data_IF_183336794398
#
_entry.id   IF_183336794398
#
_cell.length_a   1.000
_cell.length_b   1.000
_cell.length_c   1.000
_cell.angle_alpha   90.00
_cell.angle_beta   90.00
_cell.angle_gamma   90.00
#
_symmetry.space_group_name_H-M   'P 1'
#
loop_
_entity.id
_entity.type
_entity.pdbx_description
1 polymer ?
#
# COMPACT_ATOMS: atom_id res chain seq x y z
N UNK A 1 -20.25 4.67 0.97
CA UNK A 1 -18.93 4.97 1.79
C UNK A 1 -19.06 6.38 1.69
N UNK A 2 -18.51 7.39 2.06
CA UNK A 2 -18.00 8.59 1.93
C UNK A 2 -17.31 9.34 3.34
N UNK A 3 -16.44 9.76 2.89
CA UNK A 3 -15.68 10.89 4.34
C UNK A 3 -16.40 12.64 4.47
N UNK A 4 -16.96 12.84 5.29
CA UNK A 4 -17.48 14.01 5.07
C UNK A 4 -16.89 15.12 6.99
N UNK A 5 -17.47 16.10 6.94
CA UNK A 5 -17.72 17.14 7.98
C UNK A 5 -17.79 16.14 8.98
N UNK A 6 -17.37 16.22 10.63
CA UNK A 6 -18.35 15.93 11.95
C UNK A 6 -19.54 16.49 11.86
N UNK A 7 -20.39 16.06 12.48
CA UNK A 7 -21.86 17.11 12.64
C UNK A 7 -21.83 16.64 14.07
N UNK A 8 -22.49 17.30 14.40
CA UNK A 8 -23.32 16.87 16.34
C UNK A 8 -24.06 15.81 16.39
N UNK A 9 -24.77 15.26 14.84
CA UNK A 9 -25.67 14.04 15.04
C UNK A 9 -24.15 12.94 15.51
N UNK A 10 -23.35 13.06 15.21
CA UNK A 10 -22.13 11.93 15.71
C UNK A 10 -21.83 11.83 16.86
N UNK A 11 -22.15 12.44 17.45
CA UNK A 11 -21.65 12.65 18.79
C UNK A 11 -21.86 11.62 19.92
N UNK A 12 -23.06 11.27 19.80
CA UNK A 12 -23.81 9.73 20.33
C UNK A 12 -23.41 8.34 20.11
N UNK A 13 -23.58 8.03 18.44
CA UNK A 13 -22.18 7.09 18.15
C UNK A 13 -20.80 7.47 18.11
N UNK A 14 -20.14 8.36 18.25
CA UNK A 14 -18.49 8.81 18.64
C UNK A 14 -18.49 8.05 20.34
N UNK A 15 -19.42 8.65 21.29
CA UNK A 15 -19.32 8.29 22.74
C UNK A 15 -20.16 6.93 22.43
N UNK A 16 -20.78 6.50 21.82
CA UNK A 16 -20.83 4.95 21.77
C UNK A 16 -19.92 4.18 21.43
N UNK A 17 -18.67 4.01 20.81
CA UNK A 17 -17.26 3.84 20.45
C UNK A 17 -16.36 3.77 21.66
N UNK A 18 -16.41 5.29 22.21
CA UNK A 18 -15.67 5.82 23.16
C UNK A 18 -15.41 4.51 24.40
N UNK A 19 -16.96 4.01 24.65
CA UNK A 19 -17.29 3.49 25.74
C UNK A 19 -17.39 1.53 26.08
N UNK A 20 -17.30 1.68 24.24
CA UNK A 20 -16.79 0.01 23.65
C UNK A 20 -15.31 -0.34 24.16
N UNK A 21 -15.60 -1.02 25.15
CA UNK A 21 -13.61 -1.54 25.53
C UNK A 21 -13.29 -2.59 24.46
N UNK A 22 -14.05 -3.43 23.66
CA UNK A 22 -13.23 -3.81 22.66
C UNK A 22 -12.86 -2.87 21.07
N UNK A 23 -13.49 -1.46 21.33
CA UNK A 23 -12.81 -0.31 20.66
C UNK A 23 -11.21 0.14 21.34
N UNK A 24 -11.63 0.65 22.53
CA UNK A 24 -10.92 1.62 22.88
C UNK A 24 -9.78 0.58 23.96
N UNK A 25 -9.63 -0.42 24.18
CA UNK A 25 -9.00 -1.52 25.19
C UNK A 25 -7.59 -1.18 24.99
N UNK A 26 -6.58 -0.95 23.61
CA UNK A 26 -5.97 -1.03 23.44
C UNK A 26 -5.25 0.44 22.91
N UNK A 27 -6.18 1.16 23.06
CA UNK A 27 -5.87 2.57 22.63
C UNK A 27 -5.47 3.67 24.21
N UNK A 28 -4.63 4.37 23.78
CA UNK A 28 -3.86 5.12 24.52
C UNK A 28 -4.51 6.29 25.93
N UNK A 29 -5.72 6.99 25.04
CA UNK A 29 -6.50 7.77 25.46
C UNK A 29 -7.71 7.81 26.53
N UNK A 30 -7.85 7.97 27.71
CA UNK A 30 -8.96 7.13 28.48
C UNK A 30 -10.47 7.33 27.87
N UNK A 31 -10.41 7.00 27.29
CA UNK A 31 -12.16 7.12 25.98
C UNK A 31 -12.92 6.89 27.12
N UNK A 32 -12.78 6.03 28.13
CA UNK A 32 -14.31 5.78 29.12
C UNK A 32 -14.42 6.71 30.13
N UNK A 33 -13.53 7.82 30.78
CA UNK A 33 -14.12 8.64 31.02
C UNK A 33 -14.58 9.80 30.29
N UNK A 34 -14.85 10.01 29.11
CA UNK A 34 -15.31 10.60 28.14
C UNK A 34 -16.87 11.00 27.80
N UNK A 35 -17.44 12.17 28.29
CA UNK A 35 -18.52 12.54 28.11
C UNK A 35 -19.26 12.74 26.43
N UNK A 36 -20.63 12.94 26.64
CA UNK A 36 -21.10 13.56 25.02
C UNK A 36 -20.97 15.12 24.92
N UNK A 37 -20.93 15.72 26.40
CA UNK A 37 -20.03 16.99 25.49
C UNK A 37 -18.69 17.20 25.19
N UNK A 38 -17.60 16.42 25.73
CA UNK A 38 -16.84 15.92 25.56
C UNK A 38 -16.58 15.89 23.54
N UNK A 39 -17.40 15.06 23.37
CA UNK A 39 -17.81 14.81 21.63
C UNK A 39 -18.40 15.81 21.19
N UNK A 40 -19.16 16.93 21.46
CA UNK A 40 -19.41 17.85 21.16
C UNK A 40 -18.77 19.09 21.00
N UNK A 41 -17.27 19.11 22.12
CA UNK A 41 -16.97 19.97 21.88
C UNK A 41 -15.68 19.77 20.99
N UNK A 42 -15.03 18.20 20.90
CA UNK A 42 -14.67 17.81 19.90
C UNK A 42 -14.77 17.86 18.07
N UNK A 43 -16.59 17.71 18.17
CA UNK A 43 -16.82 18.51 16.96
C UNK A 43 -16.82 19.64 16.43
N UNK A 44 -16.91 20.48 17.63
CA UNK A 44 -16.64 21.87 17.46
C UNK A 44 -15.29 22.49 16.68
N UNK A 45 -14.90 21.98 17.46
CA UNK A 45 -12.89 22.30 17.57
C UNK A 45 -12.87 21.38 16.43
N UNK A 46 -13.01 20.48 15.51
CA UNK A 46 -12.68 20.10 14.63
C UNK A 46 -13.15 21.12 12.85
N UNK A 47 -13.47 22.08 13.82
CA UNK A 47 -13.50 23.17 12.26
C UNK A 47 -12.54 24.06 12.12
N UNK A 48 -11.93 24.01 12.96
CA UNK A 48 -10.30 24.58 13.20
C UNK A 48 -9.30 23.51 12.38
N UNK A 49 -9.14 23.30 10.96
CA UNK A 49 -8.06 22.42 9.98
C UNK A 49 -7.37 23.12 9.87
N UNK A 50 -6.75 24.52 10.43
CA UNK A 50 -5.13 24.73 10.27
C UNK A 50 -4.03 23.74 10.73
N UNK A 51 -4.18 22.59 11.90
CA UNK A 51 -3.29 21.62 12.43
C UNK A 51 -3.51 20.54 12.07
N UNK A 52 -5.19 20.18 12.10
CA UNK A 52 -5.68 18.62 12.63
C UNK A 52 -6.96 19.23 11.59
N UNK A 53 -7.25 17.89 10.58
CA UNK A 53 -8.03 17.63 9.92
C UNK A 53 -8.77 16.06 10.46
N UNK A 54 -9.91 16.67 10.92
CA UNK A 54 -10.81 15.34 11.54
C UNK A 54 -12.33 14.87 10.61
N UNK A 55 -12.25 13.93 10.00
CA UNK A 55 -13.77 13.58 9.34
C UNK A 55 -14.49 12.71 9.70
N UNK A 56 -15.46 12.28 9.51
CA UNK A 56 -16.42 11.48 10.03
C UNK A 56 -16.00 10.30 8.34
N UNK A 57 -16.47 9.02 8.68
CA UNK A 57 -16.51 7.62 7.72
C UNK A 57 -17.61 7.71 7.81
N UNK A 58 -18.63 7.83 6.97
CA UNK A 58 -20.01 7.88 6.78
C UNK A 58 -20.53 6.10 5.55
N UNK A 59 -21.67 5.80 6.18
CA UNK A 59 -22.47 4.39 5.50
C UNK A 59 -23.13 5.75 4.36
N UNK A 60 -23.77 4.93 3.23
CA UNK A 60 -24.76 5.39 2.23
C UNK A 60 -25.97 6.39 2.41
N UNK A 61 -26.00 5.80 4.02
CA UNK A 61 -27.18 6.37 4.92
C UNK A 61 -26.82 7.62 5.50
N UNK A 62 -25.67 7.72 5.44
CA UNK A 62 -24.95 8.53 6.22
C UNK A 62 -24.87 8.27 7.70
N UNK A 63 -24.91 7.00 8.19
CA UNK A 63 -24.82 7.21 9.59
C UNK A 63 -23.65 7.04 9.60
N UNK A 64 -22.46 7.47 11.09
CA UNK A 64 -21.13 7.68 11.53
C UNK A 64 -20.48 6.10 11.88
N UNK A 65 -19.89 5.72 11.14
CA UNK A 65 -19.22 4.60 11.20
C UNK A 65 -17.65 4.87 12.42
N UNK A 66 -16.92 6.26 12.38
CA UNK A 66 -16.15 6.60 12.63
C UNK A 66 -15.50 7.35 12.88
N UNK A 67 -14.21 7.76 12.94
CA UNK A 67 -13.39 9.08 12.80
C UNK A 67 -12.50 8.61 12.02
N UNK A 68 -12.10 9.09 10.87
CA UNK A 68 -10.27 9.69 10.71
C UNK A 68 -9.83 10.75 10.76
N UNK A 69 -8.38 10.74 10.62
CA UNK A 69 -7.68 12.40 11.19
C UNK A 69 -6.16 12.61 10.81
N UNK A 70 -5.91 13.46 10.57
CA UNK A 70 -4.88 13.52 10.10
C UNK A 70 -4.39 15.25 11.27
N UNK A 71 -3.41 14.22 12.15
CA UNK A 71 -2.98 15.54 13.27
C UNK A 71 -1.41 15.92 13.08
N UNK A 72 -1.26 17.19 13.80
CA UNK A 72 -0.10 17.58 13.41
C UNK A 72 0.24 17.92 12.29
N UNK A 73 -0.28 18.90 11.57
CA UNK A 73 0.19 18.94 10.06
C UNK A 73 1.41 19.82 10.28
N UNK A 74 2.38 19.29 9.68
CA UNK A 74 3.38 19.80 9.97
C UNK A 74 4.77 19.78 9.30
N UNK A 75 5.31 20.71 8.48
CA UNK A 75 6.60 20.44 7.59
C UNK A 75 6.45 19.48 5.98
N UNK A 76 4.87 19.39 5.70
CA UNK A 76 4.75 18.50 4.64
C UNK A 76 4.13 16.82 5.52
N UNK A 77 4.28 16.98 6.30
CA UNK A 77 3.75 15.78 7.48
C UNK A 77 2.93 15.82 8.17
N UNK A 78 2.03 14.26 8.50
CA UNK A 78 0.95 14.43 9.34
C UNK A 78 1.11 13.07 9.83
N UNK A 79 0.10 12.60 11.19
CA UNK A 79 0.17 11.67 12.13
C UNK A 79 -1.25 11.30 11.38
N UNK A 80 -1.42 10.41 11.10
CA UNK A 80 -2.60 9.09 10.72
C UNK A 80 -3.17 8.89 12.19
N UNK A 81 -4.58 9.07 12.66
CA UNK A 81 -4.96 8.16 13.18
C UNK A 81 -6.62 8.27 12.62
N UNK A 82 -7.19 6.71 13.25
CA UNK A 82 -8.53 6.55 12.98
C UNK A 82 -8.79 5.48 13.78
N UNK A 83 -10.49 5.61 13.78
CA UNK A 83 -11.00 4.40 15.02
C UNK A 83 -12.91 4.32 14.34
N UNK A 84 -12.87 3.37 14.39
CA UNK A 84 -14.21 2.59 14.07
C UNK A 84 -14.81 1.98 14.93
N UNK A 85 -16.49 2.23 14.87
CA UNK A 85 -17.52 1.47 15.84
C UNK A 85 -17.27 0.01 15.62
N UNK A 86 -17.62 -0.79 16.01
CA UNK A 86 -18.00 -2.20 15.99
C UNK A 86 -18.76 -2.55 14.97
N UNK A 87 -19.77 -2.06 15.09
CA UNK A 87 -20.61 -2.39 13.83
C UNK A 87 -19.65 -1.83 12.28
N UNK A 88 -19.06 -1.01 12.31
CA UNK A 88 -18.22 -0.95 11.11
C UNK A 88 -17.16 -1.79 11.06
N UNK A 89 -16.44 -2.73 12.20
CA UNK A 89 -15.20 -3.79 11.88
C UNK A 89 -15.63 -4.73 10.99
N UNK A 90 -15.00 -4.98 9.90
CA UNK A 90 -14.80 -5.96 9.20
C UNK A 90 -16.26 -5.57 7.90
N UNK A 91 -16.05 -4.62 7.66
CA UNK A 91 -16.99 -4.54 6.49
C UNK A 91 -16.54 -2.95 5.39
N UNK A 92 -15.03 -2.75 5.36
CA UNK A 92 -14.42 -2.38 4.45
C UNK A 92 -13.89 -0.56 5.07
N UNK A 93 -14.83 0.13 6.15
CA UNK A 93 -15.02 1.26 6.43
C UNK A 93 -13.30 1.50 7.02
N UNK A 94 -12.37 0.81 7.31
CA UNK A 94 -11.49 1.01 7.99
C UNK A 94 -10.36 1.29 6.70
N UNK A 95 -10.49 0.62 5.63
CA UNK A 95 -9.41 0.44 4.67
C UNK A 95 -9.67 1.79 3.72
N UNK A 96 -11.26 2.02 3.59
CA UNK A 96 -11.91 3.14 2.73
C UNK A 96 -11.36 4.70 3.58
N UNK A 97 -11.41 4.65 4.68
CA UNK A 97 -11.12 5.92 5.53
C UNK A 97 -9.92 5.70 5.05
N UNK A 98 -8.77 5.04 5.24
CA UNK A 98 -7.85 5.32 5.58
C UNK A 98 -7.05 5.54 4.06
N UNK A 99 -7.68 4.85 2.97
CA UNK A 99 -6.87 5.33 1.47
C UNK A 99 -7.91 6.71 0.66
N UNK A 100 -9.22 7.03 1.74
CA UNK A 100 -9.61 8.31 1.15
C UNK A 100 -8.94 9.62 1.78
N UNK A 101 -8.39 9.16 3.22
CA UNK A 101 -7.55 10.77 3.87
C UNK A 101 -5.82 10.67 3.34
N UNK A 102 -5.77 9.33 3.30
CA UNK A 102 -4.29 9.25 2.85
C UNK A 102 -4.07 10.05 0.94
N UNK A 103 -5.13 9.45 0.12
CA UNK A 103 -5.32 10.66 -0.95
C UNK A 103 -5.50 11.96 -0.78
N UNK A 104 -6.19 12.53 0.20
CA UNK A 104 -6.71 13.48 0.56
C UNK A 104 -5.19 14.61 1.13
N UNK A 105 -4.62 13.79 1.99
CA UNK A 105 -3.24 14.50 2.62
C UNK A 105 -2.61 14.83 1.51
N UNK A 106 -2.25 13.92 0.23
CA UNK A 106 -1.08 14.01 -0.97
C UNK A 106 -1.76 15.04 -2.10
N UNK A 107 -3.04 15.00 -2.49
CA UNK A 107 -3.67 15.28 -3.54
C UNK A 107 -3.98 16.18 -3.22
N UNK A 108 -4.81 16.59 -1.79
CA UNK A 108 -5.21 18.16 -1.67
C UNK A 108 -5.00 19.26 -0.66
N UNK A 109 -3.77 18.53 0.71
CA UNK A 109 -2.99 19.55 0.86
C UNK A 109 -1.65 18.88 0.49
N UNK A 110 -0.99 18.47 -0.50
CA UNK A 110 -0.07 18.47 -0.67
C UNK A 110 1.23 18.26 0.57
N UNK A 111 1.12 17.01 0.82
CA UNK A 111 1.73 16.57 2.42
C UNK A 111 2.61 15.75 1.66
N UNK A 112 3.90 15.29 2.14
CA UNK A 112 5.00 14.57 1.47
C UNK A 112 5.22 13.02 2.00
N UNK A 113 4.70 12.97 3.36
CA UNK A 113 4.40 11.82 4.31
C UNK A 113 3.38 11.60 5.04
N UNK A 114 2.52 10.65 5.82
CA UNK A 114 1.86 10.54 6.32
C UNK A 114 2.08 9.33 7.59
N UNK A 115 2.26 9.61 8.52
CA UNK A 115 2.65 8.39 9.37
C UNK A 115 1.74 7.81 10.81
N UNK A 116 2.14 6.62 11.17
CA UNK A 116 1.18 6.50 12.08
C UNK A 116 1.76 5.42 13.10
N UNK A 117 1.58 5.08 14.31
CA UNK A 117 2.23 3.81 15.11
C UNK A 117 0.98 3.93 15.99
N UNK A 118 0.72 2.25 16.05
CA UNK A 118 0.54 1.22 16.73
C UNK A 118 1.16 0.51 17.92
N UNK A 119 0.32 0.36 18.91
CA UNK A 119 1.28 -0.52 20.32
C UNK A 119 1.23 -2.08 19.55
N UNK A 120 2.34 -3.16 19.04
CA UNK A 120 2.92 -4.10 19.13
C UNK A 120 1.25 -5.47 19.37
N UNK A 121 0.92 -4.75 20.99
CA UNK A 121 0.23 -5.49 21.77
C UNK A 121 -1.15 -5.31 20.73
N UNK A 122 -1.79 -4.78 20.26
CA UNK A 122 -2.46 -4.59 19.01
C UNK A 122 -2.86 -4.75 17.79
N UNK A 123 -2.39 -6.40 18.05
CA UNK A 123 -2.42 -7.49 16.96
C UNK A 123 -3.56 -7.18 15.64
N UNK A 124 -4.65 -6.69 16.33
CA UNK A 124 -5.75 -6.33 14.96
C UNK A 124 -5.71 -4.96 14.11
N UNK A 125 -4.93 -4.03 14.60
CA UNK A 125 -4.68 -3.16 13.69
C UNK A 125 -3.77 -3.42 13.05
N UNK A 126 -2.16 -4.31 13.79
CA UNK A 126 -1.25 -4.48 13.09
C UNK A 126 -1.43 -5.44 11.75
N UNK A 127 -1.79 -6.22 12.18
CA UNK A 127 -2.67 -7.48 10.96
C UNK A 127 -2.84 -6.57 9.69
N UNK A 128 -3.84 -5.43 10.30
CA UNK A 128 -4.70 -4.52 9.16
C UNK A 128 -3.67 -4.12 8.41
N UNK A 129 -2.85 -3.54 9.10
CA UNK A 129 -1.88 -2.59 7.78
C UNK A 129 -0.89 -3.65 7.37
N UNK A 130 -0.39 -4.86 8.17
CA UNK A 130 0.57 -5.82 7.30
C UNK A 130 0.04 -6.19 6.32
N UNK A 131 -1.33 -6.43 6.66
CA UNK A 131 -2.69 -6.76 5.85
C UNK A 131 -2.40 -6.16 4.38
N UNK A 132 -2.33 -4.76 4.64
CA UNK A 132 -2.43 -3.62 3.28
C UNK A 132 -0.96 -3.33 2.79
N UNK A 133 -0.32 -4.21 2.85
CA UNK A 133 1.31 -4.24 2.49
C UNK A 133 2.09 -2.66 3.01
N UNK A 134 1.29 -2.38 4.15
CA UNK A 134 2.33 -1.14 4.89
C UNK A 134 3.15 -1.96 6.09
N UNK A 135 4.38 -1.17 5.66
CA UNK A 135 5.85 -1.87 6.38
C UNK A 135 6.54 -0.83 7.31
N UNK A 136 6.58 -1.98 8.26
CA UNK A 136 7.35 -1.24 9.46
C UNK A 136 8.51 0.14 9.21
N UNK A 137 8.34 1.35 9.73
CA UNK A 137 9.19 2.19 9.52
C UNK A 137 9.88 2.81 10.54
N UNK A 138 11.22 2.40 10.69
CA UNK A 138 12.39 2.10 11.55
C UNK A 138 13.03 4.04 12.14
N UNK A 139 13.24 4.76 10.79
CA UNK A 139 13.48 5.62 10.79
C UNK A 139 12.79 7.24 11.13
N UNK A 140 12.31 6.74 12.23
CA UNK A 140 10.87 8.15 12.60
C UNK A 140 12.25 9.19 13.08
N UNK A 141 11.40 10.63 12.79
CA UNK A 141 12.03 11.80 13.31
C UNK A 141 11.98 12.37 14.40
N UNK A 142 13.00 12.80 15.28
CA UNK A 142 13.42 12.73 16.79
C UNK A 142 11.94 13.39 17.08
N UNK A 143 11.57 15.08 16.72
CA UNK A 143 10.42 15.59 17.23
C UNK A 143 9.29 14.85 17.26
N UNK A 144 9.05 13.64 16.01
CA UNK A 144 8.05 12.85 16.18
C UNK A 144 8.14 11.57 17.24
N UNK A 145 9.75 10.90 17.69
CA UNK A 145 9.53 10.82 18.96
C UNK A 145 9.22 10.67 20.02
N UNK A 146 9.80 12.22 20.20
CA UNK A 146 9.48 12.53 21.35
C UNK A 146 8.37 12.88 21.76
N UNK A 147 7.47 13.17 21.23
CA UNK A 147 5.73 13.13 21.34
C UNK A 147 5.65 11.76 22.06
N UNK A 148 6.23 10.77 22.07
CA UNK A 148 5.68 9.19 22.29
C UNK A 148 6.89 8.82 23.82
N UNK A 149 7.66 9.83 24.21
CA UNK A 149 8.34 9.52 25.17
C UNK A 149 8.25 8.68 26.40
N UNK A 150 8.62 8.35 26.82
CA UNK A 150 8.36 6.82 27.91
C UNK A 150 7.26 5.91 27.12
N UNK A 151 7.11 5.52 26.21
CA UNK A 151 5.74 4.85 25.36
C UNK A 151 6.71 4.09 24.91
N UNK A 152 7.02 2.55 25.43
CA UNK A 152 7.45 1.72 24.55
C UNK A 152 6.16 0.70 23.90
N UNK A 153 7.34 -0.19 22.82
CA UNK A 153 6.36 -1.39 22.11
C UNK A 153 5.77 -0.86 20.99
N UNK A 154 6.13 0.02 20.24
CA UNK A 154 5.57 0.93 19.38
C UNK A 154 6.21 0.21 17.97
N UNK A 155 5.18 0.22 16.80
CA UNK A 155 5.30 -0.36 15.63
C UNK A 155 4.83 1.02 14.59
N UNK A 156 5.80 1.47 14.19
CA UNK A 156 5.63 2.54 13.30
C UNK A 156 5.71 2.49 12.09
N UNK A 157 4.57 3.03 11.13
CA UNK A 157 4.21 3.16 9.69
C UNK A 157 4.19 4.39 9.19
N UNK A 158 4.45 4.69 7.88
CA UNK A 158 5.03 5.83 7.03
C UNK A 158 4.19 5.62 5.52
N UNK A 159 3.23 6.68 4.82
CA UNK A 159 3.63 6.21 3.16
C UNK A 159 3.94 7.19 2.96
N UNK A 160 4.85 7.48 1.88
CA UNK A 160 4.91 8.41 1.42
C UNK A 160 4.39 9.43 -0.27
N UNK A 161 4.09 10.30 -0.34
CA UNK A 161 3.14 10.66 -1.70
C UNK A 161 3.17 10.05 -2.98
N UNK A 162 4.33 9.40 -3.39
CA UNK A 162 4.06 8.81 -4.40
C UNK A 162 4.13 7.04 -4.43
N UNK A 163 3.90 6.40 -3.33
CA UNK A 163 3.23 5.15 -2.98
C UNK A 163 2.04 4.58 -3.23
N UNK A 164 2.29 3.49 -4.08
CA UNK A 164 0.87 2.92 -4.31
C UNK A 164 0.55 2.42 -3.65
N UNK A 165 -1.08 2.47 -2.79
CA UNK A 165 -1.90 1.84 -2.14
C UNK A 165 -2.87 1.05 -2.52
N UNK A 166 -3.30 1.04 -3.61
CA UNK A 166 -4.39 -0.05 -3.72
C UNK A 166 -3.70 -0.93 -5.11
N UNK A 167 -2.93 -1.61 -5.32
CA UNK A 167 -1.95 -2.71 -5.97
C UNK A 167 -3.25 -3.80 -5.90
N UNK A 168 -3.02 -4.38 -6.97
CA UNK A 168 -3.83 -5.73 -7.25
C UNK A 168 -2.91 -6.73 -7.09
N UNK A 169 -3.34 -7.44 -5.80
CA UNK A 169 -2.66 -8.79 -5.79
C UNK A 169 -1.88 -9.63 -6.60
N UNK A 170 -2.83 -9.47 -7.67
CA UNK A 170 -2.14 -10.29 -8.91
C UNK A 170 -2.17 -9.74 -10.58
N UNK A 171 -2.01 -10.09 -11.37
CA UNK A 171 -1.92 -9.80 -12.65
C UNK A 171 -1.56 -10.68 -13.69
N UNK A 172 -3.59 -11.49 -14.36
CA UNK A 172 -3.29 -12.29 -14.83
C UNK A 172 -2.96 -13.67 -14.12
N UNK A 173 -3.08 -13.64 -13.27
CA UNK A 173 -2.60 -14.80 -12.17
C UNK A 173 -1.15 -15.00 -11.64
N UNK A 174 -0.46 -13.83 -12.21
CA UNK A 174 1.00 -13.64 -12.05
C UNK A 174 0.92 -13.11 -10.74
N UNK A 175 1.94 -13.09 -9.70
CA UNK A 175 1.63 -12.98 -8.18
C UNK A 175 2.27 -11.62 -8.54
N UNK A 176 1.90 -10.29 -7.59
CA UNK A 176 2.35 -9.21 -7.41
C UNK A 176 2.79 -8.50 -6.25
N UNK A 177 4.11 -8.78 -6.42
CA UNK A 177 4.87 -8.47 -4.46
C UNK A 177 5.11 -7.50 -4.45
N UNK A 178 5.02 -6.99 -2.82
CA UNK A 178 5.82 -6.05 -2.61
C UNK A 178 7.39 -6.20 -2.21
N UNK A 179 8.77 -5.75 -2.82
CA UNK A 179 10.09 -6.07 -2.49
C UNK A 179 10.11 -4.69 -1.27
N UNK A 180 10.71 -5.50 -0.28
CA UNK A 180 10.79 -4.96 0.95
C UNK A 180 11.67 -3.79 0.80
N UNK A 181 11.03 -2.63 0.98
CA UNK A 181 11.57 -1.41 0.81
C UNK A 181 11.66 -0.14 2.16
N UNK A 182 12.73 -0.22 2.38
CA UNK A 182 12.81 0.73 3.85
C UNK A 182 13.06 2.18 3.27
N UNK A 183 11.99 2.88 3.72
CA UNK A 183 12.11 4.61 2.82
C UNK A 183 12.46 5.45 4.43
N UNK A 184 13.94 6.03 4.25
CA UNK A 184 14.55 7.10 5.09
C UNK A 184 13.91 7.81 4.92
N UNK A 185 13.49 9.01 5.90
CA UNK A 185 13.01 10.61 5.34
C UNK A 185 14.42 11.29 5.55
N UNK A 186 13.66 11.97 4.07
CA UNK A 186 15.24 12.92 3.49
C UNK A 186 16.59 12.36 2.66
N UNK A 187 16.21 10.65 2.82
CA UNK A 187 17.63 9.87 1.72
C UNK A 187 17.21 9.33 1.23
N UNK A 188 15.88 8.82 0.95
CA UNK A 188 15.39 7.80 -0.63
C UNK A 188 15.37 6.76 0.12
N UNK A 189 15.19 5.59 -0.28
CA UNK A 189 14.99 4.49 0.41
C UNK A 189 15.61 3.28 -0.52
N UNK A 190 15.60 2.03 0.16
CA UNK A 190 16.12 0.83 0.64
C UNK A 190 15.88 -0.32 0.08
N UNK A 191 15.75 -0.73 -1.37
CA UNK A 191 14.87 -2.04 -1.45
C UNK A 191 15.37 -3.26 -2.01
N UNK A 192 14.89 -4.31 -1.13
CA UNK A 192 15.93 -5.65 -1.19
C UNK A 192 14.85 -6.76 -1.49
N UNK A 193 15.51 -7.79 -1.81
CA UNK A 193 14.43 -9.38 -1.80
C UNK A 193 15.84 -10.41 -1.61
N UNK A 194 15.39 -11.34 -0.74
CA UNK A 194 16.21 -12.74 -0.89
C UNK A 194 15.36 -13.90 -1.92
N UNK A 195 16.00 -14.68 -2.49
CA UNK A 195 15.77 -15.87 -3.43
C UNK A 195 15.65 -16.99 -2.35
N UNK A 196 14.59 -17.51 -2.35
CA UNK A 196 14.52 -18.38 -1.32
C UNK A 196 14.01 -18.42 -0.47
N UNK A 197 13.41 -16.79 -0.05
CA UNK A 197 12.84 -16.76 1.48
C UNK A 197 11.64 -15.23 1.04
N UNK A 198 12.14 -14.46 0.46
CA UNK A 198 10.74 -13.50 0.20
C UNK A 198 10.15 -13.72 -1.47
N UNK A 199 10.92 -14.59 -2.81
CA UNK A 199 10.38 -15.10 -3.99
C UNK A 199 10.71 -16.56 -3.49
N UNK A 200 9.37 -17.21 -4.57
CA UNK A 200 9.71 -18.38 -4.19
C UNK A 200 10.52 -19.28 -5.44
N UNK A 201 11.78 -18.61 -5.93
CA UNK A 201 12.51 -19.64 -6.84
C UNK A 201 13.98 -18.86 -6.20
N UNK A 202 15.00 -19.65 -6.03
CA UNK A 202 16.39 -19.22 -6.36
C UNK A 202 16.97 -18.52 -6.81
N UNK A 203 17.80 -17.23 -7.24
CA UNK A 203 17.94 -16.34 -7.75
C UNK A 203 19.32 -16.48 -8.49
N UNK A 204 19.52 -17.68 -9.52
CA UNK A 204 20.47 -17.47 -10.49
C UNK A 204 21.07 -16.46 -11.07
N UNK A 205 20.37 -15.80 -11.54
CA UNK A 205 21.23 -14.56 -12.48
C UNK A 205 20.10 -13.44 -12.83
N UNK A 206 20.66 -12.10 -12.24
CA UNK A 206 19.95 -11.05 -12.46
C UNK A 206 20.66 -10.01 -13.74
N UNK A 207 19.85 -9.93 -14.79
CA UNK A 207 19.78 -8.76 -16.03
C UNK A 207 18.58 -7.29 -15.63
N UNK A 208 19.31 -6.60 -16.30
CA UNK A 208 18.46 -5.17 -17.04
C UNK A 208 18.42 -5.01 -17.82
N UNK A 209 17.00 -4.01 -18.48
CA UNK A 209 17.19 -3.85 -19.66
C UNK A 209 17.10 -2.05 -19.48
N UNK A 210 17.85 -1.21 -19.90
CA UNK A 210 18.04 -0.02 -20.25
C UNK A 210 18.29 1.01 -21.26
N UNK A 211 18.05 2.38 -21.24
CA UNK A 211 18.47 3.31 -22.28
C UNK A 211 17.54 2.53 -23.56
N UNK A 212 16.13 1.82 -23.53
CA UNK A 212 14.96 1.93 -24.49
C UNK A 212 14.59 3.22 -24.45
N UNK A 213 14.23 3.55 -25.81
CA UNK A 213 13.20 4.77 -26.25
C UNK A 213 11.95 4.12 -25.93
N UNK A 214 11.91 5.83 -25.28
CA UNK A 214 10.40 5.88 -24.27
C UNK A 214 9.32 5.48 -26.06
N UNK A 215 8.58 5.24 -25.48
CA UNK A 215 7.02 4.22 -27.01
C UNK A 215 7.57 2.83 -27.09
N UNK A 216 8.69 2.39 -27.04
CA UNK A 216 9.05 1.45 -27.20
C UNK A 216 8.55 -0.07 -26.90
N UNK A 217 8.12 -0.83 -27.58
CA UNK A 217 7.60 -2.30 -27.34
C UNK A 217 8.82 -3.51 -27.43
N UNK A 218 8.75 -4.06 -26.65
CA UNK A 218 9.60 -5.51 -26.38
C UNK A 218 9.64 -6.69 -25.32
N UNK A 219 9.85 -7.85 -25.66
CA UNK A 219 9.47 -9.19 -25.19
C UNK A 219 8.92 -10.09 -26.79
N UNK A 220 7.35 -10.00 -26.32
CA UNK A 220 7.17 -11.40 -27.37
C UNK A 220 7.65 -12.43 -27.30
N UNK A 221 7.10 -12.77 -26.44
CA UNK A 221 7.94 -14.25 -25.80
C UNK A 221 6.72 -14.94 -24.02
N UNK A 222 7.40 -16.59 -24.31
CA UNK A 222 7.03 -16.91 -22.97
C UNK A 222 8.28 -17.89 -22.91
N UNK A 223 8.44 -18.21 -21.16
CA UNK A 223 9.10 -19.24 -20.93
C UNK A 223 8.26 -20.61 -20.31
N UNK A 224 8.92 -21.90 -20.50
CA UNK A 224 8.57 -22.93 -20.51
C UNK A 224 8.73 -23.28 -18.91
N UNK A 225 9.59 -22.95 -18.16
CA UNK A 225 10.34 -23.64 -16.97
C UNK A 225 10.58 -22.24 -15.92
N UNK A 226 11.62 -21.10 -16.90
CA UNK A 226 12.15 -19.89 -16.32
C UNK A 226 10.62 -19.15 -15.36
N UNK A 227 10.91 -19.02 -14.01
CA UNK A 227 10.55 -18.05 -13.15
C UNK A 227 11.23 -16.95 -12.91
N UNK A 228 10.53 -15.70 -12.94
CA UNK A 228 11.16 -14.26 -12.55
C UNK A 228 10.18 -13.44 -12.30
N UNK A 229 11.01 -12.30 -11.43
CA UNK A 229 10.51 -11.34 -10.80
C UNK A 229 10.66 -10.08 -11.71
N UNK A 230 10.03 -9.33 -12.11
CA UNK A 230 10.20 -8.46 -13.42
C UNK A 230 9.87 -7.36 -12.13
N UNK A 231 10.70 -6.20 -12.03
CA UNK A 231 10.37 -4.79 -11.01
C UNK A 231 11.57 -3.73 -11.65
N UNK A 232 10.87 -2.32 -11.67
CA UNK A 232 11.24 -1.22 -12.49
C UNK A 232 11.77 -0.31 -11.34
N UNK A 233 13.27 -0.63 -11.01
CA UNK A 233 13.44 0.32 -9.84
C UNK A 233 13.97 1.83 -10.09
N UNK A 234 13.82 2.25 -11.60
CA UNK A 234 13.30 3.48 -11.78
C UNK A 234 12.77 3.75 -13.54
N UNK A 235 12.08 4.81 -13.26
CA UNK A 235 10.99 5.03 -14.54
C UNK A 235 9.41 4.17 -14.82
N UNK A 236 8.99 4.47 -15.84
CA UNK A 236 7.50 3.62 -16.00
C UNK A 236 7.80 2.77 -17.08
N UNK A 237 7.48 1.67 -16.93
CA UNK A 237 6.98 0.52 -18.03
C UNK A 237 5.61 0.04 -17.31
N UNK A 238 5.00 -0.22 -18.56
CA UNK A 238 4.00 -1.00 -18.61
C UNK A 238 4.31 -2.45 -18.86
N UNK A 239 3.69 -3.67 -18.17
CA UNK A 239 3.92 -4.88 -18.83
C UNK A 239 2.47 -5.55 -19.43
N UNK A 240 2.39 -6.11 -20.11
CA UNK A 240 1.12 -6.84 -20.70
C UNK A 240 1.06 -8.39 -20.46
N UNK A 241 0.56 -9.45 -19.86
CA UNK A 241 0.87 -10.20 -19.70
C UNK A 241 -0.42 -10.83 -20.12
N UNK A 242 0.03 -12.27 -20.47
CA UNK A 242 -1.20 -13.33 -20.98
C UNK A 242 -1.17 -14.86 -20.87
N UNK A 243 -1.77 -15.70 -20.36
CA UNK A 243 -1.37 -17.13 -19.61
C UNK A 243 -2.87 -17.13 -20.10
N UNK A 244 -3.09 -18.63 -19.42
CA UNK A 244 -4.66 -19.58 -19.02
C UNK A 244 -5.80 -18.23 -18.38
N UNK A 245 -5.13 -18.03 -17.66
CA UNK A 245 -5.88 -17.01 -16.64
C UNK A 245 -6.54 -15.56 -17.46
N UNK A 246 -6.06 -15.27 -18.59
CA UNK A 246 -6.29 -13.88 -19.43
C UNK A 246 -5.30 -13.17 -20.22
N UNK A 247 -5.54 -12.34 -20.21
CA UNK A 247 -4.86 -11.01 -20.70
C UNK A 247 -4.94 -9.63 -20.15
N UNK A 248 -4.19 -9.39 -19.18
CA UNK A 248 -3.92 -8.22 -18.19
C UNK A 248 -2.63 -7.27 -18.55
N UNK A 249 -3.11 -6.08 -17.94
CA UNK A 249 -2.10 -5.54 -17.68
C UNK A 249 -2.19 -4.48 -16.41
N UNK A 250 -0.17 -3.88 -15.83
CA UNK A 250 0.11 -3.33 -15.22
C UNK A 250 1.15 -2.44 -15.16
N UNK A 251 1.32 -1.54 -14.71
CA UNK A 251 2.36 -0.12 -15.01
C UNK A 251 3.46 -0.91 -13.37
N UNK A 252 4.90 -0.81 -14.05
CA UNK A 252 5.98 -0.89 -13.18
C UNK A 252 6.56 0.95 -12.63
N UNK A 253 5.73 1.50 -12.13
CA UNK A 253 7.00 2.68 -11.85
C UNK A 253 6.96 2.67 -10.32
N UNK A 254 5.99 2.04 -9.49
CA UNK A 254 6.81 2.43 -7.73
C UNK A 254 8.07 1.32 -7.87
N UNK A 255 9.26 1.03 -7.41
CA UNK A 255 10.48 0.34 -7.56
C UNK A 255 10.43 -0.69 -6.04
N UNK A 256 9.06 -0.08 -5.77
CA UNK A 256 9.06 -1.49 -3.97
C UNK A 256 7.75 -2.73 -5.12
N UNK A 257 7.69 -2.46 -6.46
CA UNK A 257 7.13 -3.47 -6.76
C UNK A 257 7.90 -4.19 -7.98
N UNK A 258 6.94 -5.47 -7.93
CA UNK A 258 6.99 -6.23 -8.45
C UNK A 258 6.53 -7.76 -9.57
N UNK A 259 6.48 -7.91 -10.04
CA UNK A 259 5.47 -9.18 -10.91
C UNK A 259 6.72 -10.78 -11.12
N UNK A 260 5.98 -11.44 -10.23
CA UNK A 260 6.68 -12.67 -10.45
C UNK A 260 5.72 -13.70 -10.93
N UNK A 261 6.63 -14.20 -12.38
CA UNK A 261 6.01 -15.29 -13.43
C UNK A 261 6.52 -16.38 -13.04
N UNK A 262 5.81 -17.47 -12.99
CA UNK A 262 6.08 -19.22 -12.65
C UNK A 262 5.44 -19.65 -13.04
N UNK A 263 4.70 -19.60 -14.39
CA UNK A 263 4.29 -20.06 -15.81
C UNK A 263 3.96 -19.50 -16.89
N UNK A 264 4.40 -19.97 -18.06
CA UNK A 264 4.40 -19.79 -19.06
C UNK A 264 2.96 -18.41 -19.54
N UNK A 265 3.83 -17.46 -19.62
CA UNK A 265 3.34 -16.28 -19.53
C UNK A 265 3.76 -15.48 -20.56
N UNK A 266 2.97 -15.12 -21.84
CA UNK A 266 3.71 -14.70 -22.61
C UNK A 266 3.57 -12.68 -22.47
N UNK A 267 4.45 -12.58 -22.46
CA UNK A 267 4.78 -10.79 -22.32
C UNK A 267 5.45 -9.78 -23.24
N UNK A 268 4.49 -8.70 -23.16
CA UNK A 268 5.03 -7.41 -24.03
C UNK A 268 5.37 -6.51 -22.04
N UNK A 269 6.64 -5.79 -23.09
CA UNK A 269 6.78 -4.60 -22.11
C UNK A 269 7.00 -3.42 -23.08
N UNK A 270 6.08 -2.04 -22.15
CA UNK A 270 5.82 -0.97 -23.33
C UNK A 270 6.81 0.21 -22.12
N UNK A 271 7.99 0.38 -22.53
CA UNK A 271 8.62 1.56 -21.82
C UNK A 271 7.84 3.11 -22.11
N UNK A 272 6.80 3.57 -20.68
CA UNK A 272 6.22 4.59 -20.61
C UNK A 272 6.90 6.20 -20.68
N UNK A 273 8.37 5.96 -20.44
CA UNK A 273 9.28 7.51 -19.93
C UNK A 273 10.30 6.47 -20.48
N UNK A 274 11.58 8.01 -20.45
CA UNK A 274 12.56 8.22 -21.46
C UNK A 274 13.22 7.33 -19.91
N UNK A 275 14.36 6.56 -20.03
CA UNK A 275 15.49 6.37 -18.87
C UNK A 275 14.82 5.03 -18.53
N UNK A 276 13.71 4.56 -18.36
CA UNK A 276 13.52 3.44 -17.23
C UNK A 276 14.28 2.17 -17.53
N UNK A 277 14.30 1.37 -16.56
CA UNK A 277 15.06 0.45 -16.01
C UNK A 277 14.54 -0.76 -15.72
N UNK A 278 14.06 -1.40 -16.86
CA UNK A 278 13.28 -2.80 -16.21
C UNK A 278 14.53 -4.07 -15.47
N UNK A 279 14.32 -4.62 -14.05
CA UNK A 279 15.45 -5.35 -13.55
C UNK A 279 14.87 -6.43 -13.87
N UNK A 280 15.18 -7.77 -13.64
CA UNK A 280 14.75 -9.06 -14.00
C UNK A 280 15.43 -10.50 -12.62
N UNK A 281 15.08 -10.99 -12.06
CA UNK A 281 16.04 -11.64 -11.27
C UNK A 281 14.82 -12.89 -11.23
N UNK A 282 16.00 -14.00 -12.21
CA UNK A 282 15.10 -15.21 -12.91
C UNK A 282 16.32 -16.28 -11.93
N UNK A 283 15.02 -17.55 -12.09
CA UNK A 283 15.41 -18.76 -11.27
C UNK A 283 16.75 -19.68 -11.68
N UNK A 284 17.01 -19.29 -13.41
CA UNK A 284 17.83 -20.11 -13.87
C UNK A 284 18.83 -19.24 -15.09
N UNK A 285 20.15 -20.00 -15.27
CA UNK A 285 20.74 -19.47 -16.67
C UNK A 285 20.52 -19.40 -17.68
N UNK A 286 20.78 -18.84 -18.62
CA UNK A 286 20.30 -18.20 -19.56
C UNK A 286 20.04 -19.70 -20.78
N UNK A 287 19.15 -20.34 -20.94
CA UNK A 287 18.71 -21.29 -22.36
C UNK A 287 17.99 -21.04 -23.64
N UNK A 288 18.10 -21.04 -24.31
CA UNK A 288 17.91 -20.30 -25.62
C UNK A 288 16.56 -21.87 -25.93
N UNK A 289 16.62 -22.64 -25.22
CA UNK A 289 15.45 -23.80 -25.95
C UNK A 289 13.95 -23.46 -24.93
N UNK A 290 14.61 -23.26 -23.71
CA UNK A 290 13.10 -22.68 -22.60
C UNK A 290 11.92 -21.23 -23.44
N UNK A 291 12.68 -20.45 -24.33
CA UNK A 291 11.62 -19.82 -24.71
C UNK A 291 10.53 -20.33 -25.65
N UNK A 292 9.72 -19.69 -25.66
CA UNK A 292 8.83 -19.57 -26.78
C UNK A 292 8.79 -18.48 -27.26
N UNK A 293 8.89 -18.81 -29.03
CA UNK A 293 9.08 -17.12 -29.46
C UNK A 293 7.41 -16.71 -30.04
N UNK A 294 7.12 -18.27 -31.15
CA UNK A 294 5.96 -18.35 -31.53
C UNK A 294 4.94 -18.10 -31.00
N UNK A 295 4.08 -17.16 -31.35
CA UNK A 295 2.45 -17.16 -30.61
C UNK A 295 1.38 -17.98 -30.83
N UNK A 296 1.30 -18.36 -31.53
CA UNK A 296 0.60 -19.50 -32.02
C UNK A 296 0.84 -21.01 -31.33
N UNK A 297 1.81 -21.43 -31.22
CA UNK A 297 2.40 -22.19 -30.48
C UNK A 297 2.02 -21.81 -28.68
N UNK A 298 2.87 -20.73 -28.36
CA UNK A 298 2.14 -19.99 -27.07
C UNK A 298 0.41 -20.46 -26.73
N UNK A 299 -0.32 -20.11 -27.88
CA UNK A 299 -1.55 -19.84 -27.32
C UNK A 299 -2.52 -21.30 -27.92
N UNK A 300 -1.63 -21.97 -28.41
CA UNK A 300 -2.05 -23.84 -28.27
C UNK A 300 -1.76 -24.28 -26.75
N UNK A 301 -0.63 -24.08 -26.31
CA UNK A 301 0.00 -24.28 -25.17
C UNK A 301 -0.82 -24.12 -24.05
N UNK A 302 -1.40 -22.50 -23.56
CA UNK A 302 -2.12 -22.23 -23.00
C UNK A 302 -3.98 -22.78 -23.12
N UNK A 303 -4.50 -23.18 -24.41
CA UNK A 303 -5.38 -23.92 -24.45
C UNK A 303 -5.62 -25.42 -24.17
N UNK A 304 -4.62 -26.37 -24.18
CA UNK A 304 -4.60 -27.43 -23.95
C UNK A 304 -4.32 -27.73 -22.17
N UNK A 305 -3.62 -26.55 -21.40
CA UNK A 305 -3.86 -26.58 -20.04
C UNK A 305 -5.27 -26.30 -19.48
N UNK A 306 -6.68 -26.01 -20.07
CA UNK A 306 -7.60 -25.13 -19.69
C UNK A 306 -8.73 -26.28 -19.71
#
# INVERSE_FOLDING_TARGET
MHLRRLELKDAPLMLEWMHDTSVVGLLRTNFASKTIEDCEQFIKNSLDDSKDLHLAIASDEDEYMGTVSLRDIENGSAEFAITVRTKAMSRGYSWFGMEAILKKAFEELNLDCVYWCVSRKNTRAVRFYDKHNFHEALDIPAEVLKRYEGIEDLKWYSVLRDDDINEKDSVAGCKVVHIKTIPTVGAGELSFFEGGHDIPFDIKRIYYISKVPEGTRRGFHAHKELKQLLFCPYGRIQLVLENANGREEIELYDPSIGVVIEEPTWREMLWLQKDSVLCVAASDYYKPEDYIRDYDEFKELIRGNS
#
